data_IF_513406384049
#
_entry.id   IF_513406384049
#
_cell.length_a   1.000
_cell.length_b   1.000
_cell.length_c   1.000
_cell.angle_alpha   90.00
_cell.angle_beta   90.00
_cell.angle_gamma   90.00
#
_symmetry.space_group_name_H-M   'P 1'
#
loop_
_entity.id
_entity.type
_entity.pdbx_description
1 polymer ?
#
# COMPACT_ATOMS: atom_id res chain seq x y z
N UNK A 1 -42.96 -50.18 -41.27
CA UNK A 1 -42.13 -49.19 -40.64
C UNK A 1 -41.83 -47.70 -41.36
N UNK A 2 -42.58 -46.54 -41.06
CA UNK A 2 -42.18 -45.47 -40.87
C UNK A 2 -42.09 -44.62 -42.40
N UNK A 3 -43.12 -43.93 -43.12
CA UNK A 3 -43.03 -42.81 -43.80
C UNK A 3 -43.15 -41.54 -42.73
N UNK A 4 -42.42 -40.47 -43.41
CA UNK A 4 -42.25 -39.42 -42.36
C UNK A 4 -42.26 -38.48 -43.66
N UNK A 5 -43.01 -37.43 -44.08
CA UNK A 5 -42.67 -36.19 -44.98
C UNK A 5 -43.20 -34.90 -44.06
N UNK A 6 -42.30 -33.75 -44.42
CA UNK A 6 -42.36 -32.12 -44.41
C UNK A 6 -43.58 -32.16 -43.51
N UNK A 7 -42.49 -30.94 -42.84
CA UNK A 7 -43.47 -29.93 -42.27
C UNK A 7 -42.52 -28.59 -42.20
N UNK A 8 -42.59 -27.50 -42.98
CA UNK A 8 -42.26 -25.89 -42.95
C UNK A 8 -43.07 -25.49 -41.60
N UNK A 9 -41.98 -24.50 -40.91
CA UNK A 9 -42.36 -23.55 -39.80
C UNK A 9 -41.66 -22.56 -39.83
N UNK A 10 -41.73 -21.78 -40.31
CA UNK A 10 -41.46 -20.03 -40.36
C UNK A 10 -42.09 -19.48 -39.18
N UNK A 11 -40.77 -19.25 -38.33
CA UNK A 11 -40.95 -18.14 -37.07
C UNK A 11 -40.06 -17.16 -37.33
N UNK A 12 -40.48 -15.66 -37.03
CA UNK A 12 -40.27 -14.82 -37.22
C UNK A 12 -40.03 -14.24 -35.54
N UNK A 13 -39.08 -14.07 -34.72
CA UNK A 13 -38.97 -13.27 -33.70
C UNK A 13 -37.78 -11.82 -33.44
N UNK A 14 -38.81 -10.90 -33.42
CA UNK A 14 -38.25 -9.52 -33.67
C UNK A 14 -37.10 -9.15 -32.68
N UNK A 15 -36.51 -8.48 -33.03
CA UNK A 15 -35.32 -7.78 -31.99
C UNK A 15 -35.62 -6.63 -31.04
N UNK A 16 -35.73 -7.14 -30.13
CA UNK A 16 -36.06 -6.18 -28.58
C UNK A 16 -34.76 -6.21 -28.16
N UNK A 17 -33.88 -4.83 -28.04
CA UNK A 17 -33.00 -4.25 -27.76
C UNK A 17 -33.03 -4.15 -26.24
N UNK A 18 -32.46 -4.93 -25.55
CA UNK A 18 -32.19 -4.94 -23.70
C UNK A 18 -31.02 -3.72 -23.84
N UNK A 19 -31.46 -2.49 -23.23
CA UNK A 19 -31.31 -1.55 -22.38
C UNK A 19 -30.76 -1.69 -21.51
N UNK A 20 -29.54 -2.72 -20.88
CA UNK A 20 -29.27 -3.49 -19.38
C UNK A 20 -28.94 -1.81 -18.88
N UNK A 21 -29.53 -1.21 -18.55
CA UNK A 21 -29.59 0.06 -16.83
C UNK A 21 -29.06 -0.58 -16.25
N UNK A 22 -27.61 -0.58 -15.93
CA UNK A 22 -26.47 -0.54 -15.37
C UNK A 22 -26.91 -0.26 -13.61
N UNK A 23 -27.61 -0.79 -12.89
CA UNK A 23 -27.64 -0.19 -11.01
C UNK A 23 -26.78 0.14 -10.81
N UNK A 24 -25.85 1.99 -10.70
CA UNK A 24 -24.72 2.12 -10.11
C UNK A 24 -25.45 1.66 -8.58
N UNK A 25 -24.92 0.22 -7.71
CA UNK A 25 -25.16 0.22 -6.59
C UNK A 25 -24.28 1.10 -6.02
N UNK A 26 -24.66 1.59 -4.75
CA UNK A 26 -24.15 2.60 -3.88
C UNK A 26 -23.11 2.01 -3.06
N UNK A 27 -21.82 3.06 -3.17
CA UNK A 27 -20.62 2.95 -3.01
C UNK A 27 -20.80 1.83 -1.44
N UNK A 28 -20.23 0.83 -0.96
CA UNK A 28 -20.61 0.67 0.65
C UNK A 28 -19.69 1.47 1.56
N UNK A 29 -20.32 1.89 2.73
CA UNK A 29 -19.62 2.61 3.39
C UNK A 29 -18.62 2.08 3.70
N UNK A 30 -17.43 2.66 4.15
CA UNK A 30 -15.99 2.84 4.34
C UNK A 30 -16.02 1.54 5.46
N UNK A 31 -15.44 0.72 6.14
CA UNK A 31 -15.86 -0.49 7.18
C UNK A 31 -16.36 -0.04 8.21
N UNK A 32 -17.56 0.16 8.49
CA UNK A 32 -18.17 0.48 9.45
C UNK A 32 -17.59 -0.41 10.92
N UNK A 33 -16.73 0.06 11.77
CA UNK A 33 -16.30 -0.08 12.86
C UNK A 33 -17.22 -0.42 13.73
N UNK A 34 -17.74 -1.71 13.76
CA UNK A 34 -18.34 -2.66 15.23
C UNK A 34 -18.33 -1.26 16.24
N UNK A 35 -19.27 -0.90 16.87
CA UNK A 35 -19.01 -0.03 17.59
C UNK A 35 -18.99 -0.82 19.36
N UNK A 36 -17.37 -1.48 19.09
CA UNK A 36 -16.90 -1.61 20.70
C UNK A 36 -17.56 -1.04 21.51
N UNK A 37 -18.27 -1.42 22.93
CA UNK A 37 -18.09 -0.73 24.27
C UNK A 37 -17.01 -1.03 24.81
N UNK A 38 -16.27 -0.59 23.46
CA UNK A 38 -14.33 -0.76 24.59
C UNK A 38 -14.06 0.10 25.41
N UNK A 39 -13.20 0.31 25.93
CA UNK A 39 -12.36 1.38 26.62
C UNK A 39 -12.01 2.26 25.52
N UNK A 40 -11.39 3.61 25.40
CA UNK A 40 -11.32 4.79 24.42
C UNK A 40 -10.49 5.47 25.46
N UNK A 41 -9.16 6.02 25.24
CA UNK A 41 -8.83 7.28 25.87
C UNK A 41 -8.06 7.66 24.79
N UNK A 42 -7.58 8.88 24.90
CA UNK A 42 -7.01 9.81 23.62
C UNK A 42 -5.64 10.13 24.96
N UNK A 43 -4.54 9.34 24.18
CA UNK A 43 -3.00 9.54 24.72
C UNK A 43 -2.55 10.83 25.00
N UNK A 44 -2.27 11.03 23.42
CA UNK A 44 -1.42 12.56 22.76
C UNK A 44 -2.15 13.30 21.64
N UNK A 45 -2.80 14.67 21.69
CA UNK A 45 -2.96 15.26 20.75
C UNK A 45 -2.26 16.38 20.36
N UNK A 46 -1.38 16.75 18.94
CA UNK A 46 -0.38 17.51 18.88
C UNK A 46 -0.72 18.00 17.33
N UNK A 47 -0.39 19.20 17.38
CA UNK A 47 0.00 19.81 15.83
C UNK A 47 1.41 20.58 15.68
N UNK A 48 2.13 19.41 14.66
CA UNK A 48 3.52 20.11 13.78
C UNK A 48 3.56 21.18 12.73
N UNK A 49 4.32 21.32 11.94
CA UNK A 49 4.72 21.97 10.65
C UNK A 49 3.85 21.23 10.05
N UNK A 50 3.77 20.18 10.07
CA UNK A 50 3.41 18.96 8.98
C UNK A 50 1.63 18.25 8.99
N UNK A 51 1.60 17.94 10.36
CA UNK A 51 0.55 17.17 9.99
C UNK A 51 -0.43 17.32 12.05
N UNK A 52 -1.87 17.51 11.95
CA UNK A 52 -2.40 17.53 13.31
C UNK A 52 -2.91 16.00 13.52
N UNK A 53 -2.01 15.26 14.37
CA UNK A 53 -2.04 14.10 14.69
C UNK A 53 -2.62 13.83 16.19
N UNK A 54 -3.35 12.77 16.29
CA UNK A 54 -3.66 12.28 17.52
C UNK A 54 -3.53 10.45 17.97
N UNK A 55 -3.27 10.29 18.76
CA UNK A 55 -2.91 9.08 19.10
C UNK A 55 -4.17 8.78 20.08
N UNK A 56 -4.88 7.80 19.76
CA UNK A 56 -5.93 6.86 20.61
C UNK A 56 -5.84 5.61 21.26
N UNK A 57 -5.78 5.64 22.65
CA UNK A 57 -5.25 4.04 22.89
C UNK A 57 -7.20 3.51 23.01
N UNK A 58 -7.06 2.09 22.62
CA UNK A 58 -8.53 1.08 22.64
C UNK A 58 -7.64 0.04 23.54
N UNK A 59 -9.14 -0.87 23.83
CA UNK A 59 -8.98 -1.90 24.64
C UNK A 59 -7.12 -3.34 24.50
N UNK A 60 -7.29 -3.10 23.61
CA UNK A 60 -6.43 -4.37 22.67
C UNK A 60 -5.03 -3.21 21.54
N UNK A 61 -5.32 -2.40 21.16
CA UNK A 61 -4.71 -1.32 19.70
C UNK A 61 -4.52 0.05 20.43
N UNK A 62 -3.22 0.56 19.67
CA UNK A 62 -3.24 1.76 19.65
C UNK A 62 -3.09 2.37 18.19
N UNK A 63 -4.06 3.45 18.42
CA UNK A 63 -3.97 4.04 16.65
C UNK A 63 -3.48 5.24 16.60
N UNK A 64 -2.46 5.56 15.91
CA UNK A 64 -2.24 6.88 15.12
C UNK A 64 -2.77 7.90 14.05
N UNK A 65 -3.77 8.47 14.62
CA UNK A 65 -4.69 9.30 13.43
C UNK A 65 -4.16 10.88 12.68
N UNK A 66 -4.16 11.28 11.52
CA UNK A 66 -4.07 12.50 11.01
C UNK A 66 -5.83 13.15 10.94
N UNK A 67 -5.74 14.23 11.75
CA UNK A 67 -7.20 15.08 11.51
C UNK A 67 -6.89 15.94 10.59
N UNK A 68 -8.22 15.81 9.81
CA UNK A 68 -7.88 16.71 8.59
C UNK A 68 -8.36 18.00 9.60
N UNK A 69 -8.43 19.26 8.64
CA UNK A 69 -9.47 20.57 8.69
C UNK A 69 -10.67 20.37 8.96
N UNK A 70 -11.07 19.12 8.12
CA UNK A 70 -12.57 19.19 8.30
C UNK A 70 -13.12 18.13 9.26
N UNK A 71 -12.25 17.52 10.55
CA UNK A 71 -12.36 16.84 11.51
C UNK A 71 -12.30 15.79 11.29
N UNK A 72 -11.88 15.14 9.63
CA UNK A 72 -11.72 13.71 9.67
C UNK A 72 -10.92 12.77 10.34
N UNK A 73 -10.50 12.01 10.66
CA UNK A 73 -9.79 11.15 11.39
C UNK A 73 -9.19 10.00 9.98
N UNK A 74 -8.44 10.49 10.17
CA UNK A 74 -7.30 9.61 8.47
C UNK A 74 -6.52 8.09 10.42
N UNK A 75 -6.63 7.11 9.75
CA UNK A 75 -5.47 6.28 10.54
C UNK A 75 -4.51 5.96 9.72
N UNK A 76 -3.26 6.16 10.15
CA UNK A 76 -2.18 6.55 9.71
C UNK A 76 -0.94 5.30 10.08
N UNK A 77 -1.19 5.03 11.11
CA UNK A 77 -0.82 3.37 12.20
C UNK A 77 -1.78 3.04 12.78
N UNK A 78 -1.45 1.41 13.22
CA UNK A 78 -2.34 0.70 14.47
C UNK A 78 -1.36 -0.25 14.91
N UNK A 79 -0.87 -0.80 15.57
CA UNK A 79 -0.26 -1.70 16.53
C UNK A 79 -1.76 -2.56 17.60
N UNK A 80 -0.85 -4.07 17.75
CA UNK A 80 -1.57 -4.60 18.79
C UNK A 80 -0.81 -4.10 20.29
N UNK A 81 -1.39 -3.93 20.80
CA UNK A 81 -0.44 -3.41 22.16
C UNK A 81 0.48 -4.62 22.45
N UNK A 82 -0.21 -5.73 22.98
CA UNK A 82 0.73 -7.40 23.02
C UNK A 82 1.69 -7.66 22.32
N UNK A 83 1.53 -7.32 20.43
CA UNK A 83 2.40 -7.94 19.92
C UNK A 83 2.20 -6.73 18.91
N UNK A 84 3.26 -6.05 18.55
CA UNK A 84 3.40 -4.77 17.82
C UNK A 84 3.64 -5.12 16.80
N UNK A 85 4.55 -5.81 16.53
CA UNK A 85 5.13 -6.69 15.43
C UNK A 85 4.00 -7.33 14.35
N UNK A 86 2.93 -7.43 14.78
CA UNK A 86 1.67 -8.21 13.53
C UNK A 86 0.84 -6.83 13.11
N UNK A 87 1.54 -6.56 11.93
CA UNK A 87 0.82 -5.68 11.02
C UNK A 87 -1.03 -5.89 10.67
N UNK A 88 -1.62 -4.84 11.80
CA UNK A 88 -2.49 -4.37 11.80
C UNK A 88 -3.73 -3.55 10.47
N UNK A 89 -2.73 -3.24 9.72
CA UNK A 89 -3.56 -2.45 8.56
C UNK A 89 -3.11 -2.95 7.28
N UNK A 90 -3.92 -3.77 6.82
CA UNK A 90 -4.05 -4.42 5.00
C UNK A 90 -3.23 -3.81 4.02
N UNK A 91 -3.10 -2.89 4.15
CA UNK A 91 -2.17 -2.12 3.09
C UNK A 91 -1.08 -2.72 3.49
N UNK A 92 -0.31 -2.45 4.73
CA UNK A 92 1.25 -2.95 4.86
C UNK A 92 1.18 -4.08 4.50
N UNK A 93 0.59 -5.19 4.50
CA UNK A 93 0.68 -6.93 4.58
C UNK A 93 0.74 -6.39 2.87
N UNK A 94 0.03 -5.92 2.05
CA UNK A 94 0.48 -6.31 0.81
C UNK A 94 1.36 -5.61 -0.11
N UNK A 95 2.27 -4.39 0.77
CA UNK A 95 3.39 -3.76 0.76
C UNK A 95 4.64 -4.92 0.71
N UNK A 96 4.15 -5.56 1.80
CA UNK A 96 5.53 -6.58 1.71
C UNK A 96 5.67 -7.81 0.62
N UNK A 97 4.18 -7.48 -0.30
CA UNK A 97 4.16 -8.55 -1.18
C UNK A 97 5.52 -8.52 -2.29
N UNK A 98 6.34 -7.11 -2.12
CA UNK A 98 7.66 -7.12 -3.15
C UNK A 98 8.64 -8.19 -1.97
N UNK A 99 8.78 -8.89 -0.95
CA UNK A 99 9.54 -9.91 -0.90
C UNK A 99 9.52 -11.39 -1.62
N UNK A 100 8.38 -11.33 -1.85
CA UNK A 100 7.89 -12.53 -2.86
C UNK A 100 8.25 -12.54 -4.74
N UNK A 101 8.05 -11.38 -4.74
CA UNK A 101 9.10 -10.88 -6.27
C UNK A 101 10.35 -11.10 -6.49
N UNK A 102 11.18 -11.30 -5.19
CA UNK A 102 12.97 -11.26 -5.47
C UNK A 102 13.02 -12.49 -5.45
N UNK A 103 14.33 -13.23 -5.85
CA UNK A 103 14.47 -14.50 -6.39
C UNK A 103 15.43 -14.89 -4.24
N UNK A 104 15.80 -13.87 -3.99
CA UNK A 104 16.55 -13.65 -2.54
C UNK A 104 15.58 -12.40 -1.66
N UNK A 105 15.26 -12.80 -0.25
CA UNK A 105 15.24 -11.75 0.40
C UNK A 105 15.82 -10.03 0.65
N UNK A 106 15.91 -9.15 -0.17
CA UNK A 106 16.21 -7.84 0.33
C UNK A 106 16.91 -7.69 1.70
N UNK A 107 18.10 -7.41 1.25
CA UNK A 107 18.76 -7.01 2.29
C UNK A 107 19.18 -5.57 3.01
N UNK A 108 19.11 -4.20 2.20
CA UNK A 108 18.61 -3.28 2.09
C UNK A 108 17.29 -2.36 1.61
N UNK A 109 16.63 -2.04 2.72
CA UNK A 109 15.15 -1.43 2.25
C UNK A 109 15.05 -0.21 2.94
N UNK A 110 14.84 0.48 2.06
CA UNK A 110 14.47 2.15 2.69
C UNK A 110 12.65 2.52 2.85
N UNK A 111 12.03 2.76 3.97
CA UNK A 111 10.41 3.07 3.68
C UNK A 111 11.06 5.07 4.01
N UNK A 112 9.91 5.43 3.49
CA UNK A 112 9.95 6.63 2.99
C UNK A 112 8.95 6.92 4.01
N UNK A 113 8.84 8.07 4.88
CA UNK A 113 7.40 7.51 5.84
C UNK A 113 8.00 6.90 7.13
N UNK A 114 7.70 6.79 8.56
CA UNK A 114 7.29 5.97 9.23
C UNK A 114 5.97 5.66 10.03
N UNK A 115 4.89 6.96 10.24
CA UNK A 115 3.75 6.85 10.91
C UNK A 115 4.24 6.15 12.51
N UNK A 116 3.39 5.13 12.95
CA UNK A 116 3.72 4.44 14.24
C UNK A 116 4.94 3.17 14.03
N UNK A 117 5.28 3.53 12.91
CA UNK A 117 6.34 2.21 12.66
C UNK A 117 6.02 0.74 12.89
N UNK A 118 5.05 0.48 12.33
CA UNK A 118 4.31 -0.75 11.96
C UNK A 118 5.22 -1.89 11.12
N UNK A 119 5.36 -1.24 10.01
CA UNK A 119 6.20 -1.95 9.23
C UNK A 119 7.46 -2.27 9.49
N UNK A 120 8.12 -1.45 10.56
CA UNK A 120 9.48 -1.46 11.01
C UNK A 120 9.67 -2.82 12.17
N UNK A 121 8.64 -2.55 12.76
CA UNK A 121 8.08 -3.81 13.71
C UNK A 121 8.55 -5.11 13.24
N UNK A 122 7.16 -5.55 11.62
CA UNK A 122 7.04 -6.27 11.44
C UNK A 122 8.71 -6.78 10.97
N UNK A 123 9.49 -5.90 10.24
CA UNK A 123 10.68 -6.47 9.87
C UNK A 123 11.67 -7.04 10.64
N UNK A 124 11.59 -5.95 11.62
CA UNK A 124 12.87 -6.37 12.97
C UNK A 124 12.41 -7.87 13.08
N UNK A 125 11.13 -8.28 13.37
CA UNK A 125 10.91 -9.49 13.89
C UNK A 125 10.81 -10.36 13.01
N UNK A 126 9.92 -10.63 12.09
CA UNK A 126 9.95 -11.56 10.91
C UNK A 126 11.44 -11.73 9.96
N UNK A 127 11.71 -10.67 9.68
CA UNK A 127 13.16 -10.38 8.98
C UNK A 127 14.67 -9.88 9.45
N UNK A 128 14.77 -10.09 10.00
CA UNK A 128 16.26 -9.41 11.20
C UNK A 128 17.31 -9.51 10.56
N UNK A 129 17.37 -10.13 9.30
CA UNK A 129 18.28 -10.22 8.33
C UNK A 129 18.26 -8.42 7.17
N UNK A 130 16.61 -8.07 6.73
CA UNK A 130 16.66 -6.58 6.63
C UNK A 130 16.86 -5.44 7.74
N UNK A 131 17.70 -4.69 6.75
CA UNK A 131 18.32 -3.52 7.13
C UNK A 131 16.85 -2.85 6.51
N UNK A 132 16.24 -1.77 7.59
CA UNK A 132 15.41 -1.01 7.27
C UNK A 132 15.93 0.58 7.39
N UNK A 133 15.95 1.74 6.55
CA UNK A 133 15.98 2.85 6.82
C UNK A 133 14.80 3.32 6.99
N UNK A 134 14.21 4.44 8.01
CA UNK A 134 12.64 4.92 7.75
C UNK A 134 13.33 6.54 7.64
N UNK A 135 12.85 7.57 6.76
CA UNK A 135 13.03 8.39 6.15
C UNK A 135 11.46 9.15 6.68
N UNK A 136 11.86 10.07 8.09
CA UNK A 136 10.35 10.99 8.12
C UNK A 136 10.97 12.28 8.26
N UNK A 137 10.17 13.11 7.77
CA UNK A 137 10.45 14.34 7.71
C UNK A 137 9.60 14.85 9.03
N UNK A 138 9.07 14.52 10.05
CA UNK A 138 8.83 15.16 10.80
C UNK A 138 9.09 14.76 12.36
N UNK A 139 9.99 15.30 12.77
CA UNK A 139 10.09 14.58 14.24
C UNK A 139 9.51 14.16 15.47
N UNK A 140 8.13 14.58 14.91
CA UNK A 140 6.81 14.53 16.14
C UNK A 140 6.64 13.05 15.92
N UNK A 141 6.59 12.93 14.61
CA UNK A 141 6.29 11.47 14.48
C UNK A 141 7.22 10.61 14.89
N UNK A 142 8.48 10.70 14.76
CA UNK A 142 9.46 9.75 15.75
C UNK A 142 8.77 9.74 17.14
N UNK A 143 9.15 11.06 17.84
CA UNK A 143 8.63 11.20 19.19
C UNK A 143 7.26 9.95 19.28
N UNK A 144 6.63 10.29 19.09
CA UNK A 144 5.05 9.55 18.86
C UNK A 144 5.37 8.20 18.76
N UNK A 145 5.81 7.85 17.90
CA UNK A 145 6.19 6.11 17.78
C UNK A 145 7.26 5.43 18.60
N UNK A 146 8.04 6.15 19.25
CA UNK A 146 8.80 6.04 20.56
C UNK A 146 7.91 5.73 21.51
N UNK A 147 8.12 6.47 22.00
CA UNK A 147 6.61 6.99 23.03
C UNK A 147 5.26 6.12 22.93
N UNK A 148 4.38 5.95 22.51
CA UNK A 148 3.33 5.36 22.17
C UNK A 148 3.41 4.18 21.24
N UNK A 149 4.52 4.02 20.41
CA UNK A 149 4.18 2.69 19.53
C UNK A 149 5.35 1.74 19.70
N UNK A 150 6.23 1.86 21.04
CA UNK A 150 7.55 1.32 21.27
C UNK A 150 8.47 1.44 20.06
N UNK A 151 8.63 1.91 19.71
CA UNK A 151 9.24 1.61 18.53
C UNK A 151 10.83 1.94 18.98
N UNK A 152 11.51 0.83 18.74
CA UNK A 152 13.01 0.47 18.65
C UNK A 152 13.67 0.69 18.10
N UNK A 153 14.94 1.32 17.79
CA UNK A 153 16.26 1.61 16.60
C UNK A 153 17.29 0.70 17.18
N UNK A 154 17.29 0.10 16.18
CA UNK A 154 18.40 -1.17 16.23
C UNK A 154 19.88 -0.91 15.20
N UNK A 155 20.48 -1.56 15.35
CA UNK A 155 21.71 -1.98 14.35
C UNK A 155 20.77 -2.20 12.86
N UNK A 156 19.74 -2.84 12.66
CA UNK A 156 19.02 -3.11 11.63
C UNK A 156 17.73 -1.81 11.33
N UNK A 157 17.80 -0.73 11.85
CA UNK A 157 16.70 -0.13 11.94
C UNK A 157 16.64 0.88 12.55
N UNK A 158 16.87 2.06 11.80
CA UNK A 158 17.16 3.29 11.71
C UNK A 158 16.31 4.27 11.43
N UNK A 159 15.82 5.37 12.17
CA UNK A 159 14.75 6.32 11.78
C UNK A 159 15.86 7.63 11.36
N UNK A 160 15.90 8.26 10.16
CA UNK A 160 16.29 9.44 10.17
C UNK A 160 15.45 10.55 8.94
N UNK A 161 15.43 11.81 10.62
CA UNK A 161 14.75 12.85 10.20
C UNK A 161 15.30 13.85 9.37
N UNK A 162 14.96 13.46 7.83
CA UNK A 162 15.52 14.33 6.59
C UNK A 162 14.21 14.18 5.80
N UNK A 163 13.94 15.26 5.00
CA UNK A 163 13.15 15.25 3.76
C UNK A 163 13.59 14.24 2.58
N UNK A 164 12.58 13.58 2.24
CA UNK A 164 12.90 12.49 1.70
C UNK A 164 13.52 12.28 -0.09
N UNK A 165 13.19 13.71 -0.74
CA UNK A 165 13.47 14.39 -1.84
C UNK A 165 15.21 14.71 -1.50
N UNK A 166 15.52 15.31 -0.88
CA UNK A 166 16.94 15.36 -0.48
C UNK A 166 18.43 14.62 -0.24
N UNK A 167 17.35 13.81 0.93
CA UNK A 167 17.35 12.44 0.87
C UNK A 167 17.60 11.34 -0.15
N UNK A 168 17.09 11.27 -1.09
CA UNK A 168 17.43 10.23 -2.08
C UNK A 168 18.26 11.01 -2.99
N UNK A 169 18.32 12.19 -3.22
CA UNK A 169 19.60 13.17 -3.85
C UNK A 169 21.07 12.87 -3.93
N UNK A 170 21.06 12.85 -2.27
CA UNK A 170 22.27 12.55 -1.86
C UNK A 170 22.75 11.15 -1.23
N UNK A 171 21.95 10.52 -1.18
CA UNK A 171 21.87 8.98 -0.55
C UNK A 171 23.06 8.38 -1.49
N UNK A 172 24.09 7.61 -0.90
CA UNK A 172 25.42 7.06 -1.53
C UNK A 172 24.60 5.35 -1.62
N UNK A 173 23.58 4.95 -0.57
CA UNK A 173 23.01 3.72 -0.57
C UNK A 173 22.20 3.67 -1.70
N UNK A 174 22.16 2.28 -2.29
CA UNK A 174 21.29 1.17 -2.66
C UNK A 174 20.43 0.93 -2.27
N UNK A 175 19.18 0.58 -2.67
CA UNK A 175 18.03 -0.50 -2.02
C UNK A 175 17.23 -1.54 -2.83
N UNK A 176 17.33 -2.60 -1.93
CA UNK A 176 16.83 -3.70 -2.91
C UNK A 176 15.20 -3.58 -3.27
N UNK A 177 14.58 -2.54 -2.02
CA UNK A 177 13.01 -2.31 -2.21
C UNK A 177 13.07 -1.09 -1.15
N UNK A 178 12.24 -0.48 -2.26
CA UNK A 178 11.61 1.33 -1.47
C UNK A 178 10.19 1.22 -1.25
N UNK A 179 9.64 1.24 -0.07
CA UNK A 179 8.42 1.74 0.64
C UNK A 179 8.05 2.84 0.34
N UNK A 180 7.19 3.38 -0.62
CA UNK A 180 6.78 4.91 -1.04
C UNK A 180 5.51 4.95 0.55
N UNK A 181 5.36 5.27 1.37
CA UNK A 181 4.29 5.68 2.64
C UNK A 181 4.35 7.18 2.79
N UNK A 182 4.76 8.09 2.45
CA UNK A 182 4.60 9.23 3.24
C UNK A 182 3.22 9.95 2.65
N UNK A 183 2.35 10.50 3.56
CA UNK A 183 1.46 11.39 3.75
C UNK A 183 1.14 12.25 4.94
N UNK A 184 1.21 13.47 4.50
CA UNK A 184 1.28 14.67 5.00
C UNK A 184 -0.63 15.20 5.08
N UNK A 185 -0.43 16.19 6.17
CA UNK A 185 -1.69 17.32 5.22
C UNK A 185 -1.73 17.73 4.25
N UNK A 186 -2.65 18.02 3.65
CA UNK A 186 -3.28 19.13 2.00
C UNK A 186 -2.77 19.95 2.23
N UNK A 187 -1.94 20.45 1.20
CA UNK A 187 -1.18 21.88 1.40
C UNK A 187 -0.96 21.90 0.02
N UNK A 188 -0.46 23.10 -0.42
CA UNK A 188 -0.36 23.65 -1.64
C UNK A 188 1.06 22.85 -2.17
N UNK A 189 1.66 22.04 -1.19
CA UNK A 189 3.10 21.39 -1.31
C UNK A 189 2.73 19.65 -1.64
N UNK A 190 1.59 19.15 -1.13
CA UNK A 190 0.87 18.23 -1.43
C UNK A 190 -0.44 17.84 -2.08
N UNK A 191 -0.77 17.17 -2.54
CA UNK A 191 -2.73 16.29 -2.92
C UNK A 191 -3.50 16.71 -1.61
N UNK A 192 -4.71 16.33 -2.18
CA UNK A 192 -5.71 15.96 -1.39
C UNK A 192 -5.67 14.79 -0.46
N UNK A 193 -4.82 14.22 -0.43
CA UNK A 193 -4.38 12.70 0.30
C UNK A 193 -3.29 12.60 1.26
N UNK A 194 -2.64 14.04 0.82
CA UNK A 194 -1.56 14.39 1.75
C UNK A 194 0.41 13.69 1.02
N UNK A 195 0.13 13.53 -0.04
CA UNK A 195 1.23 13.19 -0.90
C UNK A 195 1.84 14.43 -1.64
N UNK A 196 3.20 14.46 -1.28
CA UNK A 196 4.09 14.99 -2.06
C UNK A 196 3.98 15.60 -3.37
N UNK A 197 3.58 16.42 -3.74
CA UNK A 197 3.75 16.76 -5.52
C UNK A 197 4.90 16.50 -5.81
N UNK A 198 5.84 16.80 -5.45
CA UNK A 198 7.50 16.96 -5.35
C UNK A 198 7.24 15.19 -6.11
N UNK A 199 7.13 14.13 -5.54
CA UNK A 199 6.73 12.29 -5.96
C UNK A 199 6.36 12.23 -6.97
N UNK A 200 5.03 13.28 -7.65
CA UNK A 200 4.89 13.22 -8.70
C UNK A 200 5.17 13.67 -10.29
N UNK A 201 6.69 13.63 -9.71
CA UNK A 201 7.51 14.67 -10.99
C UNK A 201 8.46 14.06 -11.43
N UNK A 202 8.58 13.97 -13.15
CA UNK A 202 9.69 12.60 -13.92
C UNK A 202 11.04 12.70 -13.07
N UNK A 203 10.93 14.15 -12.80
CA UNK A 203 13.01 14.73 -11.91
C UNK A 203 12.62 13.49 -10.70
N UNK A 204 11.64 13.20 -9.97
CA UNK A 204 11.46 12.55 -8.81
C UNK A 204 11.70 11.07 -8.96
N UNK A 205 11.09 10.48 -9.93
CA UNK A 205 11.16 9.32 -10.35
C UNK A 205 12.52 8.78 -11.10
N UNK A 206 13.07 9.97 -11.85
CA UNK A 206 15.04 9.68 -11.72
C UNK A 206 15.59 9.41 -10.71
N UNK A 207 15.18 10.20 -9.30
CA UNK A 207 15.72 10.01 -8.65
C UNK A 207 15.52 8.76 -8.00
N UNK A 208 14.54 8.24 -7.79
CA UNK A 208 14.42 7.03 -7.11
C UNK A 208 14.51 6.16 -7.70
N UNK A 209 14.63 5.80 -9.36
CA UNK A 209 15.01 4.66 -9.72
C UNK A 209 16.77 4.50 -9.48
N UNK A 210 17.46 6.11 -9.47
CA UNK A 210 18.72 5.99 -8.74
C UNK A 210 19.47 5.22 -8.05
N UNK A 211 18.39 5.62 -6.87
CA UNK A 211 18.11 5.02 -5.43
C UNK A 211 18.04 2.99 -5.27
N UNK A 212 17.80 2.94 -6.29
CA UNK A 212 17.31 1.01 -6.75
C UNK A 212 18.99 0.60 -7.14
N UNK A 213 19.03 -0.58 -6.36
CA UNK A 213 19.52 -1.94 -7.29
C UNK A 213 19.17 -2.35 -7.72
N UNK A 214 20.05 -3.20 -9.36
CA UNK A 214 19.55 -3.80 -10.47
C UNK A 214 18.08 -4.16 -9.95
N UNK A 215 17.70 -5.42 -9.38
CA UNK A 215 16.65 -6.04 -9.40
C UNK A 215 16.09 -5.25 -8.27
N UNK A 216 15.92 -3.84 -8.40
CA UNK A 216 15.29 -3.21 -7.37
C UNK A 216 13.72 -2.88 -7.52
N UNK A 217 12.59 -2.57 -6.32
CA UNK A 217 11.61 -2.86 -6.63
C UNK A 217 11.19 -1.55 -5.78
N UNK A 218 9.95 -0.64 -6.32
CA UNK A 218 9.34 0.53 -5.91
C UNK A 218 8.13 -0.23 -5.41
N UNK A 219 7.55 0.14 -3.82
CA UNK A 219 5.87 0.38 -3.37
C UNK A 219 5.59 0.90 -3.51
N UNK A 220 4.72 1.71 -4.40
CA UNK A 220 3.81 2.68 -3.75
C UNK A 220 2.21 2.25 -3.12
N UNK A 221 2.24 3.21 -1.41
CA UNK A 221 1.05 2.84 -1.23
C UNK A 221 0.13 4.13 -1.91
N UNK A 222 -1.12 4.14 -2.63
CA UNK A 222 -1.77 4.70 -3.29
C UNK A 222 -3.22 5.02 -2.52
N UNK A 223 -3.38 6.34 -1.78
CA UNK A 223 -4.71 5.81 -1.17
C UNK A 223 -5.73 6.51 -2.43
N UNK A 224 -6.44 5.45 -2.15
CA UNK A 224 -7.62 5.61 -3.63
C UNK A 224 -8.59 6.59 -3.35
N UNK A 225 -8.82 7.40 -4.58
CA UNK A 225 -9.61 8.85 -4.64
C UNK A 225 -9.47 9.27 -6.14
N UNK A 226 -10.71 10.17 -6.65
CA UNK A 226 -10.84 10.72 -8.13
C UNK A 226 -9.65 11.10 -8.37
N UNK A 227 -7.98 10.99 -8.31
CA UNK A 227 -7.05 10.97 -8.95
C UNK A 227 -6.51 10.22 -9.13
N UNK A 228 -6.23 9.23 -8.56
CA UNK A 228 -5.55 8.14 -8.00
C UNK A 228 -5.21 7.17 -8.91
N UNK A 229 -5.77 7.53 -10.01
CA UNK A 229 -5.50 6.91 -11.88
C UNK A 229 -4.49 7.91 -12.53
N UNK A 230 -4.12 8.74 -12.01
CA UNK A 230 -2.86 9.67 -12.58
C UNK A 230 -2.13 9.32 -12.34
N UNK A 231 -1.86 8.56 -11.04
CA UNK A 231 -0.50 8.71 -9.78
C UNK A 231 -0.09 7.15 -10.61
N UNK A 232 -1.47 6.25 -11.00
CA UNK A 232 -1.00 4.88 -11.36
C UNK A 232 -0.18 5.38 -12.80
N UNK A 233 -0.68 5.47 -13.89
CA UNK A 233 0.19 5.78 -14.93
C UNK A 233 0.95 6.32 -14.86
N UNK A 234 1.51 7.61 -13.78
CA UNK A 234 2.62 8.00 -14.01
C UNK A 234 3.80 6.74 -13.64
N UNK A 235 3.48 5.73 -12.37
CA UNK A 235 4.06 4.70 -12.46
C UNK A 235 4.24 3.96 -13.36
N UNK A 236 2.83 3.27 -14.40
CA UNK A 236 3.33 2.89 -15.39
C UNK A 236 3.63 2.71 -16.69
N UNK A 237 4.39 4.34 -16.72
CA UNK A 237 4.96 5.25 -17.61
C UNK A 237 6.55 4.76 -17.41
N UNK A 238 6.78 5.07 -15.80
CA UNK A 238 8.22 5.34 -15.74
C UNK A 238 8.42 3.62 -15.10
N UNK A 239 8.04 2.82 -15.14
CA UNK A 239 8.36 1.37 -14.77
C UNK A 239 8.27 0.07 -15.74
N UNK A 240 8.90 -0.59 -16.31
CA UNK A 240 8.81 -1.53 -17.17
C UNK A 240 7.87 -2.86 -16.71
N UNK A 241 8.17 -3.20 -15.38
CA UNK A 241 7.27 -3.88 -15.03
C UNK A 241 6.28 -3.84 -13.44
N UNK A 242 5.53 -3.71 -13.62
CA UNK A 242 4.17 -3.22 -13.07
C UNK A 242 3.42 -4.28 -12.63
N UNK A 243 3.28 -4.38 -11.08
CA UNK A 243 2.07 -4.73 -10.72
C UNK A 243 1.55 -4.35 -9.57
N UNK A 244 -0.13 -4.67 -9.29
CA UNK A 244 -0.81 -4.43 -8.08
C UNK A 244 -1.82 -5.13 -7.19
N UNK A 245 -1.71 -4.74 -5.97
CA UNK A 245 -2.66 -5.73 -5.18
C UNK A 245 -3.79 -4.95 -4.71
N UNK A 246 -4.58 -5.06 -4.62
CA UNK A 246 -5.90 -3.87 -4.79
C UNK A 246 -7.41 -4.96 -4.47
N UNK A 247 -7.72 -4.75 -3.25
CA UNK A 247 -9.08 -5.55 -2.95
C UNK A 247 -10.23 -4.77 -2.89
N UNK A 248 -11.04 -4.26 -3.37
CA UNK A 248 -12.38 -3.22 -3.74
C UNK A 248 -12.72 -2.74 -2.17
N UNK A 249 -12.36 -2.53 -1.22
CA UNK A 249 -12.91 -2.10 0.25
C UNK A 249 -11.42 -1.71 0.31
N UNK A 250 -10.63 -1.72 0.61
CA UNK A 250 -9.28 -1.36 1.41
C UNK A 250 -8.75 0.08 1.43
N UNK A 251 -9.38 0.75 0.61
CA UNK A 251 -8.89 2.36 0.47
C UNK A 251 -7.60 2.34 -0.08
N UNK A 252 -6.62 1.66 0.00
CA UNK A 252 -6.05 1.89 -0.66
C UNK A 252 -5.37 0.84 -1.59
N UNK A 253 -4.64 1.44 -2.71
CA UNK A 253 -3.71 0.43 -3.92
C UNK A 253 -2.35 0.37 -3.82
N UNK A 254 -1.74 -0.34 -3.53
CA UNK A 254 -0.46 -0.93 -3.51
C UNK A 254 0.31 -1.08 -5.03
N UNK A 255 1.21 -0.35 -5.61
CA UNK A 255 1.49 -0.73 -6.77
C UNK A 255 2.99 -1.03 -6.35
N UNK A 256 3.60 -1.99 -7.66
CA UNK A 256 4.87 -2.56 -7.59
C UNK A 256 5.48 -2.09 -8.90
N UNK A 257 6.58 -1.74 -8.51
CA UNK A 257 7.39 -0.86 -10.21
C UNK A 257 8.70 -1.46 -10.13
N UNK A 258 9.56 -1.91 -11.08
CA UNK A 258 10.75 -2.12 -11.36
C UNK A 258 11.05 -2.30 -12.71
N UNK A 259 12.40 -2.12 -13.04
CA UNK A 259 12.97 -2.09 -14.48
C UNK A 259 13.21 -3.77 -14.52
N UNK A 260 13.30 -4.75 -13.49
CA UNK A 260 13.62 -5.89 -13.84
C UNK A 260 12.72 -6.50 -13.84
N UNK A 261 13.49 -8.03 -14.42
CA UNK A 261 12.14 -9.38 -14.79
C UNK A 261 12.36 -9.58 -13.12
N UNK A 262 10.82 -9.65 -12.46
CA UNK A 262 10.81 -10.05 -11.26
C UNK A 262 10.32 -11.79 -11.65
N UNK A 263 10.24 -12.41 -10.26
CA UNK A 263 9.83 -13.86 -10.11
C UNK A 263 8.30 -13.81 -10.13
N UNK A 264 8.27 -14.99 -11.11
CA UNK A 264 6.69 -14.89 -11.22
C UNK A 264 6.27 -16.59 -11.85
N UNK A 265 5.36 -17.40 -11.54
CA UNK A 265 4.59 -18.25 -12.02
C UNK A 265 4.68 -18.87 -10.67
N UNK A 266 5.22 -20.31 -11.05
CA UNK A 266 5.70 -21.22 -9.82
C UNK A 266 6.70 -20.68 -8.68
N UNK A 267 7.99 -19.97 -9.11
CA UNK A 267 8.72 -19.56 -8.25
C UNK A 267 8.16 -18.30 -7.67
N UNK A 268 7.58 -17.56 -7.68
CA UNK A 268 7.13 -16.70 -6.91
C UNK A 268 6.26 -17.20 -5.53
N UNK A 269 5.53 -18.10 -5.97
CA UNK A 269 4.84 -19.17 -5.04
C UNK A 269 5.32 -20.21 -4.25
N UNK A 270 6.74 -20.41 -5.06
CA UNK A 270 7.69 -21.19 -4.15
C UNK A 270 8.42 -20.79 -2.83
N UNK A 271 8.52 -19.19 -3.34
CA UNK A 271 9.00 -18.40 -2.53
C UNK A 271 8.08 -17.61 -1.46
N UNK A 272 6.92 -17.50 -1.48
CA UNK A 272 5.54 -17.23 -0.82
C UNK A 272 5.57 -18.22 0.63
N UNK A 273 5.42 -19.59 -0.18
CA UNK A 273 5.39 -20.76 0.64
C UNK A 273 6.92 -20.86 1.75
N UNK A 274 7.98 -20.47 1.04
CA UNK A 274 8.66 -20.52 2.00
C UNK A 274 9.19 -19.74 2.90
N UNK A 275 8.87 -18.21 2.95
CA UNK A 275 8.54 -17.25 3.49
C UNK A 275 7.55 -17.73 4.83
N UNK A 276 5.80 -18.13 4.43
CA UNK A 276 5.19 -18.40 5.31
C UNK A 276 5.50 -19.56 6.18
N UNK A 277 5.93 -20.58 5.80
CA UNK A 277 6.80 -22.00 6.72
C UNK A 277 7.84 -21.20 7.55
N UNK A 278 9.16 -20.69 6.93
CA UNK A 278 9.92 -20.46 7.95
C UNK A 278 9.93 -19.09 8.75
N UNK A 279 9.52 -17.91 8.11
CA UNK A 279 9.48 -16.73 8.92
C UNK A 279 7.75 -17.02 9.62
N UNK A 280 6.87 -17.76 9.54
CA UNK A 280 5.29 -17.73 9.94
C UNK A 280 4.73 -16.35 10.45
N UNK A 281 4.58 -15.05 9.27
CA UNK A 281 4.11 -13.52 9.69
C UNK A 281 2.75 -14.21 10.22
N UNK A 282 2.54 -12.69 10.46
CA UNK A 282 0.70 -12.61 10.83
C UNK A 282 -0.12 -12.52 9.78
N UNK A 283 -0.20 -12.86 8.45
CA UNK A 283 -0.87 -12.88 7.51
C UNK A 283 0.06 -14.25 6.69
N UNK A 284 -0.46 -15.03 5.68
CA UNK A 284 0.13 -16.16 3.97
C UNK A 284 0.03 -14.95 3.36
N UNK A 285 1.82 -15.07 2.50
CA UNK A 285 2.38 -14.53 1.71
C UNK A 285 1.35 -15.57 0.23
N UNK A 286 1.29 -16.52 0.25
CA UNK A 286 0.19 -17.21 -0.44
C UNK A 286 -1.01 -16.83 -0.59
N UNK A 287 -1.82 -16.71 0.09
CA UNK A 287 -3.15 -16.40 0.19
C UNK A 287 -3.10 -14.57 -0.35
N UNK A 288 -1.98 -13.87 0.03
CA UNK A 288 -1.56 -12.50 -0.37
C UNK A 288 -1.66 -12.47 -1.95
N UNK A 289 -1.06 -13.75 -2.98
CA UNK A 289 -0.60 -13.30 -4.22
C UNK A 289 -2.32 -13.81 -5.02
N UNK A 290 -2.88 -14.49 -4.09
CA UNK A 290 -4.37 -14.56 -4.87
C UNK A 290 -5.20 -13.01 -5.37
N UNK A 291 -4.67 -11.87 -4.56
CA UNK A 291 -5.16 -10.58 -4.92
C UNK A 291 -4.04 -9.58 -5.82
N UNK A 292 -3.29 -10.45 -6.25
CA UNK A 292 -1.76 -9.98 -7.36
C UNK A 292 -2.47 -9.94 -8.85
N UNK A 293 -2.22 -8.53 -9.34
CA UNK A 293 -2.72 -8.08 -10.43
C UNK A 293 -1.39 -7.91 -11.35
N UNK A 294 -1.80 -7.87 -12.66
CA UNK A 294 -0.92 -7.61 -13.56
C UNK A 294 -0.80 -6.23 -14.56
N UNK A 295 0.12 -5.67 -14.71
CA UNK A 295 0.01 -4.81 -15.38
C UNK A 295 -1.22 -3.98 -16.78
N UNK A 296 -1.48 -5.69 -17.33
CA UNK A 296 -2.61 -5.40 -18.02
C UNK A 296 -3.93 -5.23 -17.52
N UNK A 297 -4.04 -5.89 -16.23
CA UNK A 297 -5.71 -5.66 -15.38
C UNK A 297 -5.17 -4.33 -14.81
N UNK A 298 -4.23 -3.61 -14.42
CA UNK A 298 -4.25 -2.10 -13.83
C UNK A 298 -4.94 -1.52 -15.47
N UNK A 299 -4.58 -1.29 -16.62
CA UNK A 299 -4.96 -0.83 -17.41
C UNK A 299 -6.59 -1.00 -17.56
N UNK A 300 -7.43 -2.36 -17.58
CA UNK A 300 -8.32 -2.19 -17.57
C UNK A 300 -9.40 -2.12 -16.24
N UNK A 301 -8.37 -1.59 -15.22
CA UNK A 301 -8.88 -1.12 -14.08
C UNK A 301 -8.93 0.12 -14.18
N UNK A 302 -8.28 0.99 -14.63
CA UNK A 302 -8.18 2.09 -15.11
C UNK A 302 -9.19 2.90 -15.92
N UNK A 303 -9.30 1.84 -16.94
CA UNK A 303 -10.33 2.49 -18.05
C UNK A 303 -11.75 2.48 -17.79
N UNK A 304 -11.86 1.25 -16.10
CA UNK A 304 -13.02 1.83 -15.58
C UNK A 304 -13.36 2.60 -14.86
N UNK A 305 -12.71 3.27 -14.23
CA UNK A 305 -12.37 4.80 -13.60
C UNK A 305 -12.27 6.09 -14.33
N UNK A 306 -11.96 5.91 -15.14
CA UNK A 306 -11.72 7.19 -16.01
C UNK A 306 -13.33 7.22 -16.95
N UNK A 307 -14.34 6.09 -17.02
CA UNK A 307 -15.20 6.14 -17.56
C UNK A 307 -16.61 6.68 -16.64
N UNK A 308 -16.05 6.60 -15.31
CA UNK A 308 -17.28 6.99 -14.10
C UNK A 308 -17.17 8.87 -14.08
#
# INVERSE_FOLDING_TARGET
MKNVSLFTLIFFLSSGLFLCKEKTEPIPPKEETKKSTGYKKILHEITSDYSHMKVVEYNDHRTLFFVRDNGEEVVESRIDNLNPEKLQLGYTKNMFGALVMKKKLPRNVLLIGLGGGGMMHFSNHFFPEIQMDAVEIDPVILKIAKEYFFLTETMASNVLIRDAYKFLETNPTKYDVIFMDAFLKPSVETDETGVSLKFKTASFYKILKSNLREDGIVVFNINQNNDSYKDIEIILENFKVVHFFHKNNSGNIIVLGSDSDLLSGKDREIMADWIDRDRKPNFSFIELLKNLKTKDEIKSYLNSQSNK
#
